data_IF_496659132266
#
_entry.id   IF_496659132266
#
_cell.length_a   1.000
_cell.length_b   1.000
_cell.length_c   1.000
_cell.angle_alpha   90.00
_cell.angle_beta   90.00
_cell.angle_gamma   90.00
#
_symmetry.space_group_name_H-M   'P 1'
#
loop_
_entity.id
_entity.type
_entity.pdbx_description
1 polymer ?
#
# COMPACT_ATOMS: atom_id res chain seq x y z
N UNK A 1 7.93 20.82 -36.31
CA UNK A 1 7.40 22.39 -36.79
C UNK A 1 8.79 23.13 -36.56
N UNK A 2 9.62 22.77 -35.96
CA UNK A 2 10.61 23.60 -35.44
C UNK A 2 12.02 23.18 -36.58
N UNK A 3 11.92 22.77 -37.42
CA UNK A 3 12.95 21.96 -38.34
C UNK A 3 12.26 22.73 -40.06
N UNK A 4 11.11 23.45 -40.27
CA UNK A 4 11.18 24.04 -41.65
C UNK A 4 11.82 25.62 -41.50
N UNK A 5 12.16 26.28 -40.54
CA UNK A 5 12.29 27.81 -40.43
C UNK A 5 13.96 28.35 -40.11
N UNK A 6 14.90 27.50 -40.23
CA UNK A 6 16.20 27.19 -40.59
C UNK A 6 16.44 27.07 -41.69
N UNK A 7 16.66 27.83 -42.56
CA UNK A 7 17.08 27.99 -44.09
C UNK A 7 18.28 28.63 -43.80
N UNK A 8 19.08 28.06 -43.68
CA UNK A 8 20.89 28.89 -43.71
C UNK A 8 21.61 28.12 -45.04
N UNK A 9 20.95 29.24 -46.09
CA UNK A 9 21.74 29.44 -47.13
C UNK A 9 22.92 30.28 -46.53
N UNK A 10 24.38 30.12 -47.04
CA UNK A 10 25.37 30.53 -46.79
C UNK A 10 26.57 30.32 -45.96
N UNK A 11 26.69 29.34 -45.70
CA UNK A 11 28.05 28.77 -44.66
C UNK A 11 28.97 27.89 -45.35
N UNK A 12 29.97 28.23 -46.20
CA UNK A 12 31.16 27.36 -46.16
C UNK A 12 31.46 26.50 -45.94
N UNK A 13 31.56 25.65 -46.66
CA UNK A 13 32.50 24.29 -46.13
C UNK A 13 33.78 24.75 -44.94
N UNK A 14 33.15 24.27 -43.47
CA UNK A 14 33.91 24.41 -42.38
C UNK A 14 33.73 23.25 -42.08
N UNK A 15 34.77 22.46 -41.61
CA UNK A 15 35.04 20.39 -40.56
C UNK A 15 33.38 20.41 -40.43
N UNK A 16 33.15 19.16 -40.81
CA UNK A 16 31.97 18.56 -40.53
C UNK A 16 32.18 17.40 -39.17
N UNK A 17 33.34 17.90 -38.64
CA UNK A 17 33.33 17.19 -36.96
C UNK A 17 32.81 18.25 -35.88
N UNK A 18 32.58 19.36 -36.34
CA UNK A 18 32.27 20.67 -35.15
C UNK A 18 30.65 19.83 -34.78
N UNK A 19 29.77 19.83 -35.58
CA UNK A 19 28.91 19.18 -35.91
C UNK A 19 27.85 17.99 -35.03
N UNK A 20 28.82 16.85 -34.97
CA UNK A 20 28.35 16.02 -34.31
C UNK A 20 28.09 16.18 -32.50
N UNK A 21 28.72 17.12 -31.96
CA UNK A 21 28.30 17.15 -30.15
C UNK A 21 27.13 17.58 -30.14
N UNK A 22 26.69 18.91 -31.28
CA UNK A 22 25.48 19.58 -30.89
C UNK A 22 24.36 18.50 -31.59
N UNK A 23 24.22 17.78 -32.59
CA UNK A 23 23.75 16.65 -32.76
C UNK A 23 23.12 15.43 -31.48
N UNK A 24 24.02 15.45 -30.93
CA UNK A 24 24.05 14.18 -29.95
C UNK A 24 23.58 14.99 -28.76
N UNK A 25 23.74 16.11 -28.69
CA UNK A 25 23.36 17.08 -27.62
C UNK A 25 22.17 16.85 -27.87
N UNK A 26 21.10 17.38 -28.66
CA UNK A 26 19.77 17.46 -29.42
C UNK A 26 19.14 15.98 -29.35
N UNK A 27 19.75 15.36 -29.87
CA UNK A 27 19.03 14.02 -29.70
C UNK A 27 18.61 13.76 -27.64
N UNK A 28 20.13 14.00 -27.38
CA UNK A 28 19.75 13.71 -25.70
C UNK A 28 18.68 14.44 -25.03
N UNK A 29 18.64 15.78 -25.33
CA UNK A 29 17.55 17.13 -24.82
C UNK A 29 16.34 16.60 -25.50
N UNK A 30 16.15 16.31 -26.51
CA UNK A 30 14.69 15.61 -27.09
C UNK A 30 14.24 14.18 -26.44
N UNK A 31 15.42 13.57 -26.08
CA UNK A 31 14.95 12.44 -25.14
C UNK A 31 14.62 12.75 -24.47
N UNK A 32 15.46 13.29 -23.44
CA UNK A 32 14.56 13.86 -21.94
C UNK A 32 13.51 14.45 -21.89
N UNK A 33 13.23 15.49 -22.98
CA UNK A 33 11.74 16.22 -22.98
C UNK A 33 10.73 15.44 -22.95
N UNK A 34 11.00 14.41 -24.18
CA UNK A 34 9.78 13.24 -24.20
C UNK A 34 9.70 12.57 -23.47
N UNK A 35 10.74 12.19 -22.45
CA UNK A 35 10.71 11.29 -21.25
C UNK A 35 9.88 12.18 -20.23
N UNK A 36 10.01 13.57 -19.91
CA UNK A 36 9.54 14.23 -19.33
C UNK A 36 8.01 14.85 -19.82
N UNK A 37 7.86 14.85 -21.07
CA UNK A 37 6.16 15.11 -21.20
C UNK A 37 5.73 13.74 -20.91
N UNK A 38 6.12 12.20 -21.56
CA UNK A 38 5.36 11.47 -20.55
C UNK A 38 5.14 11.03 -19.57
N UNK A 39 6.15 11.51 -18.29
CA UNK A 39 6.40 11.45 -17.16
C UNK A 39 4.60 12.74 -16.42
N UNK A 40 5.33 13.73 -17.34
CA UNK A 40 3.80 14.51 -17.14
C UNK A 40 2.33 13.96 -17.52
N UNK A 41 2.26 13.60 -18.74
CA UNK A 41 1.01 12.89 -19.00
C UNK A 41 0.64 11.83 -17.92
N UNK A 42 1.26 10.74 -17.68
CA UNK A 42 1.22 9.56 -16.68
C UNK A 42 0.74 10.15 -15.52
N UNK A 43 1.36 10.98 -14.76
CA UNK A 43 0.88 11.97 -13.30
C UNK A 43 -0.48 12.50 -13.80
N UNK A 44 -1.09 13.17 -14.76
CA UNK A 44 -2.14 13.35 -15.09
C UNK A 44 -2.94 12.69 -15.01
N UNK A 45 -2.90 11.72 -15.94
CA UNK A 45 -3.74 9.93 -16.29
C UNK A 45 -3.75 9.53 -14.56
N UNK A 46 -3.05 9.20 -13.69
CA UNK A 46 -2.91 9.29 -12.11
C UNK A 46 -3.99 9.88 -11.52
N UNK A 47 -3.99 11.08 -11.66
CA UNK A 47 -5.19 11.73 -10.64
C UNK A 47 -6.30 11.63 -11.14
N UNK A 48 -6.32 11.67 -12.57
CA UNK A 48 -7.49 11.65 -13.40
C UNK A 48 -8.37 10.47 -13.32
N UNK A 49 -7.17 8.96 -12.81
CA UNK A 49 -8.19 7.69 -12.44
C UNK A 49 -8.91 7.37 -11.27
N UNK A 50 -10.18 7.02 -11.75
CA UNK A 50 -10.79 6.67 -10.77
C UNK A 50 -10.01 5.85 -9.00
N UNK A 51 -8.95 5.45 -9.27
CA UNK A 51 -8.41 4.77 -8.28
C UNK A 51 -7.33 6.02 -7.35
N UNK A 52 -7.52 5.75 -5.96
CA UNK A 52 -6.37 6.15 -5.32
C UNK A 52 -5.02 5.95 -5.22
N UNK A 53 -4.09 5.31 -6.52
CA UNK A 53 -3.19 5.55 -6.63
C UNK A 53 -2.30 6.92 -6.26
N UNK A 54 -1.29 7.00 -5.86
CA UNK A 54 -0.79 7.85 -5.10
C UNK A 54 0.67 7.69 -5.24
N UNK A 55 1.70 8.50 -6.36
CA UNK A 55 3.01 7.92 -6.49
C UNK A 55 3.40 9.38 -7.97
N UNK A 56 4.94 9.86 -7.18
CA UNK A 56 5.29 10.02 -8.48
C UNK A 56 6.74 10.00 -8.48
N UNK A 57 7.16 8.93 -7.59
CA UNK A 57 8.67 7.94 -7.77
C UNK A 57 8.56 7.27 -9.07
N UNK A 58 9.75 6.81 -9.54
CA UNK A 58 9.62 6.06 -11.10
C UNK A 58 9.06 4.51 -10.73
N UNK A 59 9.60 4.02 -9.71
CA UNK A 59 9.16 2.72 -9.38
C UNK A 59 7.81 2.61 -9.23
N UNK A 60 6.58 3.77 -8.82
CA UNK A 60 5.35 3.83 -8.77
C UNK A 60 5.00 3.81 -10.34
N UNK A 61 5.71 4.98 -10.76
CA UNK A 61 5.25 5.32 -12.36
C UNK A 61 5.19 3.66 -13.35
N UNK A 62 6.51 3.30 -13.02
CA UNK A 62 6.65 1.99 -13.56
C UNK A 62 5.92 0.97 -13.32
N UNK A 63 5.27 0.48 -11.93
CA UNK A 63 4.48 -0.12 -11.60
C UNK A 63 2.83 0.20 -12.25
N UNK A 64 2.54 1.21 -12.48
CA UNK A 64 1.32 1.67 -12.88
C UNK A 64 0.85 1.70 -13.86
N UNK A 65 2.14 1.91 -15.02
CA UNK A 65 2.41 1.59 -16.62
C UNK A 65 2.37 -0.13 -16.84
N UNK A 66 2.36 -0.89 -15.83
CA UNK A 66 2.20 -2.26 -15.87
C UNK A 66 0.54 -2.55 -15.67
N UNK A 67 0.97 -2.34 -14.15
CA UNK A 67 -1.03 -2.24 -13.59
C UNK A 67 -1.95 -2.09 -15.28
N UNK A 68 -1.88 -0.60 -15.69
CA UNK A 68 -2.60 -0.53 -17.12
C UNK A 68 -2.93 -1.61 -18.06
N UNK A 69 -1.35 -2.10 -18.38
CA UNK A 69 -1.15 -2.91 -19.50
C UNK A 69 -2.11 -3.85 -19.29
N UNK A 70 -1.71 -4.61 -17.99
CA UNK A 70 -2.19 -5.95 -17.48
C UNK A 70 -3.45 -5.88 -17.30
N UNK A 71 -4.38 -5.21 -17.29
CA UNK A 71 -6.04 -4.53 -16.47
C UNK A 71 -6.48 -4.54 -17.81
N UNK A 72 -5.98 -4.35 -19.10
CA UNK A 72 -6.83 -4.86 -20.47
C UNK A 72 -6.86 -6.12 -20.86
N UNK A 73 -5.87 -7.27 -20.10
CA UNK A 73 -6.23 -8.31 -19.71
C UNK A 73 -6.84 -9.97 -18.91
N UNK A 74 -7.68 -10.18 -19.59
CA UNK A 74 -7.82 -10.77 -18.20
C UNK A 74 -7.65 -12.45 -18.11
N UNK A 75 -6.60 -12.28 -16.99
CA UNK A 75 -5.52 -12.67 -16.69
C UNK A 75 -5.00 -12.84 -15.17
N UNK A 76 -5.05 -14.14 -14.64
CA UNK A 76 -4.70 -14.19 -13.28
C UNK A 76 -3.72 -12.90 -12.65
N UNK A 77 -3.71 -12.36 -11.44
CA UNK A 77 -2.90 -11.20 -11.14
C UNK A 77 -2.32 -11.35 -9.46
N UNK A 78 -1.18 -11.63 -9.23
CA UNK A 78 -0.29 -12.01 -7.68
C UNK A 78 -0.10 -10.28 -7.97
N UNK A 79 -0.03 -9.50 -6.75
CA UNK A 79 0.46 -8.87 -5.85
C UNK A 79 1.21 -8.49 -4.86
N UNK A 80 2.85 -8.18 -5.07
CA UNK A 80 3.41 -8.89 -3.98
C UNK A 80 3.94 -7.46 -3.48
N UNK A 81 4.17 -7.41 -2.34
CA UNK A 81 4.70 -6.23 -1.48
C UNK A 81 4.29 -6.08 0.31
N UNK A 82 4.90 -5.58 1.05
CA UNK A 82 4.92 -5.56 1.94
C UNK A 82 3.61 -5.27 3.13
N UNK A 83 3.56 -5.37 4.39
CA UNK A 83 2.26 -5.09 4.76
C UNK A 83 1.84 -3.28 4.77
N UNK A 84 0.55 -2.97 4.31
CA UNK A 84 0.31 -1.44 4.84
C UNK A 84 1.23 -0.84 3.21
N UNK A 85 1.71 -1.30 2.45
CA UNK A 85 2.19 -0.91 1.12
C UNK A 85 1.31 -0.60 -0.21
N UNK A 86 -0.14 -0.76 0.21
CA UNK A 86 -0.89 -0.56 -0.86
C UNK A 86 -1.59 -1.56 -1.58
N UNK A 87 -1.56 -2.56 -1.46
CA UNK A 87 -1.76 -3.96 -2.40
C UNK A 87 -3.44 -3.70 -2.54
N UNK A 88 -4.18 -3.65 -2.09
CA UNK A 88 -6.13 -3.60 -2.19
C UNK A 88 -5.67 -2.13 -3.47
N UNK A 89 -5.36 -0.66 -2.68
CA UNK A 89 -5.82 0.22 -3.70
C UNK A 89 -4.82 -0.24 -5.13
N UNK A 90 -4.09 -1.21 -5.73
CA UNK A 90 -3.61 -1.49 -7.07
C UNK A 90 -4.72 -2.41 -7.66
N UNK A 91 -4.63 -3.25 -6.33
CA UNK A 91 -6.01 -4.31 -6.80
C UNK A 91 -7.68 -3.46 -8.00
N UNK A 92 -8.12 -2.80 -6.76
CA UNK A 92 -8.94 -1.78 -6.62
C UNK A 92 -8.77 -1.16 -8.36
N UNK A 93 -7.71 -0.97 -8.31
CA UNK A 93 -6.94 -0.01 -9.84
C UNK A 93 -7.08 -1.05 -11.08
N UNK A 94 -6.46 -2.10 -10.80
CA UNK A 94 -6.75 -3.23 -12.11
C UNK A 94 -8.35 -3.66 -12.33
N UNK A 95 -9.04 -3.67 -11.01
CA UNK A 95 -10.51 -3.93 -11.67
C UNK A 95 -11.05 -2.59 -12.39
N UNK A 96 -10.92 -1.46 -12.15
CA UNK A 96 -11.23 -0.02 -12.71
C UNK A 96 -11.45 0.22 -14.05
N UNK A 97 -9.64 -0.66 -13.73
CA UNK A 97 -9.57 -0.53 -15.75
C UNK A 97 -9.18 -1.67 -16.70
N UNK A 98 -10.04 -2.66 -15.79
CA UNK A 98 -10.33 -3.66 -16.71
C UNK A 98 -11.62 -3.64 -17.33
N UNK A 99 -11.85 -4.58 -18.20
CA UNK A 99 -12.83 -4.93 -19.25
C UNK A 99 -14.56 -5.08 -18.22
N UNK A 100 -13.77 -5.62 -17.37
CA UNK A 100 -14.82 -6.18 -15.92
C UNK A 100 -15.22 -4.89 -14.93
N UNK A 101 -15.01 -3.84 -15.07
CA UNK A 101 -14.80 -2.49 -14.40
C UNK A 101 -16.66 -2.52 -13.55
N UNK A 102 -17.07 -2.51 -14.70
CA UNK A 102 -18.86 -2.62 -14.43
C UNK A 102 -19.34 -3.86 -13.34
N UNK A 103 -18.56 -4.69 -13.08
CA UNK A 103 -18.78 -6.07 -12.58
C UNK A 103 -18.37 -5.50 -10.98
N UNK A 104 -19.31 -6.86 -10.38
CA UNK A 104 -19.06 -6.54 -8.65
C UNK A 104 -16.98 -6.55 -8.29
N UNK A 105 -16.40 -6.13 -7.77
CA UNK A 105 -15.36 -5.96 -7.09
C UNK A 105 -15.91 -6.32 -5.86
N UNK A 106 -15.39 -7.92 -5.43
CA UNK A 106 -15.34 -9.03 -4.14
C UNK A 106 -13.97 -9.00 -3.59
N UNK A 107 -14.16 -8.47 -2.49
CA UNK A 107 -12.91 -8.23 -1.07
C UNK A 107 -13.04 -9.81 -0.29
N UNK A 108 -11.72 -10.65 0.00
CA UNK A 108 -11.80 -11.32 0.97
C UNK A 108 -10.23 -11.37 1.52
N UNK A 109 -10.11 -11.27 2.85
CA UNK A 109 -8.70 -11.11 3.36
C UNK A 109 -8.70 -12.65 4.19
N UNK A 110 -8.02 -13.52 3.55
CA UNK A 110 -7.77 -14.78 3.90
C UNK A 110 -6.79 -14.65 5.24
N UNK A 111 -6.29 -14.08 5.86
CA UNK A 111 -6.02 -13.76 7.16
C UNK A 111 -6.45 -13.74 8.22
N UNK A 112 -7.76 -13.10 8.00
CA UNK A 112 -8.56 -12.19 8.61
C UNK A 112 -9.55 -13.47 9.38
N UNK A 113 -9.83 -14.54 8.78
CA UNK A 113 -10.95 -15.77 8.67
C UNK A 113 -10.68 -16.77 9.41
N UNK A 114 -11.27 -17.22 10.09
CA UNK A 114 -10.83 -18.54 10.80
C UNK A 114 -11.09 -19.73 9.95
N UNK A 115 -9.53 -21.11 9.88
CA UNK A 115 -9.28 -21.75 8.79
C UNK A 115 -10.80 -22.68 8.60
N UNK A 116 -11.08 -22.70 9.53
CA UNK A 116 -12.77 -23.94 9.47
C UNK A 116 -14.05 -22.82 8.90
N UNK A 117 -13.98 -21.33 9.14
CA UNK A 117 -14.63 -20.74 8.02
C UNK A 117 -14.60 -20.31 7.23
N UNK A 118 -13.13 -20.67 6.63
CA UNK A 118 -12.42 -20.05 5.13
C UNK A 118 -13.22 -20.46 3.66
N UNK A 119 -13.65 -21.77 3.58
CA UNK A 119 -14.14 -22.54 2.65
C UNK A 119 -15.32 -22.40 2.72
N UNK A 120 -16.39 -22.13 3.65
CA UNK A 120 -18.02 -21.13 3.80
C UNK A 120 -18.04 -20.27 3.32
N UNK A 121 -16.71 -19.14 3.95
CA UNK A 121 -16.45 -17.47 3.35
C UNK A 121 -16.39 -17.95 1.73
N UNK A 122 -15.79 -18.56 1.20
CA UNK A 122 -15.14 -18.31 -0.56
C UNK A 122 -16.25 -19.10 -1.01
N UNK A 123 -16.89 -20.52 -0.81
CA UNK A 123 -17.48 -21.49 -1.56
C UNK A 123 -19.22 -21.17 -1.30
N UNK A 124 -19.40 -20.71 -0.16
CA UNK A 124 -21.01 -20.72 0.18
C UNK A 124 -21.37 -21.88 0.93
N UNK A 125 -22.07 -22.20 1.68
CA UNK A 125 -22.68 -23.45 2.44
C UNK A 125 -24.03 -23.67 2.03
N UNK A 126 -24.70 -24.87 2.05
CA UNK A 126 -25.90 -25.01 2.26
C UNK A 126 -26.91 -25.16 3.51
N UNK A 127 -27.87 -25.02 4.06
CA UNK A 127 -28.80 -24.69 5.13
C UNK A 127 -28.14 -26.29 5.84
N UNK A 128 -27.77 -26.87 7.36
CA UNK A 128 -27.39 -27.70 7.65
C UNK A 128 -25.91 -28.22 7.70
N UNK A 129 -25.04 -27.46 6.63
CA UNK A 129 -23.40 -27.94 6.22
C UNK A 129 -22.57 -28.19 7.22
N UNK A 130 -22.68 -27.42 8.13
CA UNK A 130 -22.43 -27.31 9.73
C UNK A 130 -22.99 -26.78 10.72
N UNK A 131 -22.50 -27.21 12.12
CA UNK A 131 -22.97 -26.68 13.68
C UNK A 131 -23.46 -25.16 13.16
N UNK A 132 -24.29 -24.85 13.05
CA UNK A 132 -24.84 -23.09 13.47
C UNK A 132 -25.29 -22.60 11.63
N UNK A 133 -24.70 -23.57 10.71
CA UNK A 133 -25.45 -23.12 9.85
C UNK A 133 -27.15 -23.13 8.86
N UNK A 134 -27.74 -22.17 9.71
CA UNK A 134 -29.30 -22.35 10.27
C UNK A 134 -29.54 -21.71 8.63
N UNK A 135 -28.99 -21.33 7.88
CA UNK A 135 -29.53 -20.86 6.47
C UNK A 135 -28.90 -21.11 5.21
N UNK A 136 -28.93 -21.17 4.12
CA UNK A 136 -27.68 -20.95 2.62
C UNK A 136 -27.45 -19.59 2.94
N UNK A 137 -25.95 -19.85 2.84
CA UNK A 137 -25.41 -18.31 2.14
C UNK A 137 -24.64 -18.50 1.09
N UNK A 138 -24.74 -17.66 0.04
CA UNK A 138 -23.67 -17.60 -1.31
C UNK A 138 -22.09 -17.10 -0.75
N UNK A 139 -21.33 -17.43 -1.34
CA UNK A 139 -19.72 -17.42 -1.00
C UNK A 139 -19.58 -15.94 -1.95
N UNK A 140 -18.18 -15.85 -1.74
CA UNK A 140 -17.91 -15.02 -2.74
C UNK A 140 -17.24 -14.74 -3.82
N UNK A 141 -17.04 -16.68 -4.13
CA UNK A 141 -16.74 -16.34 -5.67
C UNK A 141 -18.28 -16.53 -6.46
N UNK A 142 -19.59 -16.89 -6.03
CA UNK A 142 -20.63 -16.71 -6.20
C UNK A 142 -21.07 -14.84 -6.70
N UNK A 143 -20.97 -14.22 -5.18
CA UNK A 143 -20.98 -12.99 -5.06
C UNK A 143 -19.85 -12.39 -6.23
N UNK A 144 -19.05 -12.65 -6.39
CA UNK A 144 -18.20 -12.13 -7.60
C UNK A 144 -18.22 -12.19 -9.26
N UNK A 145 -19.13 -13.36 -9.43
CA UNK A 145 -19.59 -13.71 -10.86
C UNK A 145 -19.64 -12.81 -11.53
N UNK A 146 -19.20 -12.41 -12.69
CA UNK A 146 -18.86 -12.01 -14.01
C UNK A 146 -18.41 -10.85 -13.51
N UNK A 147 -17.65 -10.54 -12.28
CA UNK A 147 -16.56 -9.66 -11.86
C UNK A 147 -15.04 -9.67 -11.70
N UNK A 148 -14.47 -9.51 -10.56
CA UNK A 148 -13.22 -9.92 -9.74
C UNK A 148 -13.35 -10.03 -8.68
N UNK A 149 -13.07 -11.38 -8.40
CA UNK A 149 -12.66 -11.60 -6.91
C UNK A 149 -10.79 -11.31 -6.45
N UNK A 150 -11.15 -10.20 -5.50
CA UNK A 150 -9.50 -9.94 -4.40
C UNK A 150 -9.85 -10.71 -3.30
N UNK A 151 -8.49 -11.72 -3.55
CA UNK A 151 -7.78 -12.87 -2.45
C UNK A 151 -6.75 -11.78 -1.65
N UNK A 152 -6.68 -11.21 -0.96
CA UNK A 152 -5.82 -10.40 0.32
C UNK A 152 -5.17 -11.79 1.14
N UNK A 153 -3.73 -11.71 1.58
CA UNK A 153 -3.32 -12.49 1.99
C UNK A 153 -3.25 -13.95 1.51
N UNK A 154 -3.27 -14.07 0.62
CA UNK A 154 -3.53 -15.63 0.04
C UNK A 154 -2.48 -16.67 0.54
N UNK A 155 -1.41 -16.40 1.11
CA UNK A 155 -0.32 -16.80 1.72
C UNK A 155 -0.86 -17.49 2.95
N UNK A 156 -2.13 -17.57 3.68
CA UNK A 156 -2.29 -17.88 4.71
C UNK A 156 -3.54 -18.49 4.42
N UNK A 157 -3.72 -19.54 3.63
CA UNK A 157 -4.42 -20.44 3.09
C UNK A 157 -4.07 -21.79 3.39
N UNK A 158 -5.12 -22.30 4.07
CA UNK A 158 -4.99 -23.65 4.75
C UNK A 158 -4.39 -24.59 3.71
N UNK A 159 -3.86 -25.79 4.08
CA UNK A 159 -3.73 -26.78 2.25
C UNK A 159 -4.77 -27.00 2.00
N UNK A 160 -6.01 -27.03 2.82
CA UNK A 160 -7.18 -27.50 2.21
C UNK A 160 -8.26 -26.85 1.33
N UNK A 161 -7.80 -25.54 2.04
CA UNK A 161 -8.60 -24.36 0.94
C UNK A 161 -7.79 -24.00 0.12
N UNK A 162 -6.60 -24.50 -0.28
CA UNK A 162 -5.38 -24.22 -1.40
C UNK A 162 -6.01 -24.98 -2.42
N UNK A 163 -6.43 -26.64 -2.51
CA UNK A 163 -6.84 -27.63 -2.98
C UNK A 163 -8.42 -26.91 -3.53
N UNK A 164 -9.33 -26.72 -2.77
CA UNK A 164 -10.92 -25.62 -2.91
C UNK A 164 -10.67 -24.71 -3.79
N UNK A 165 -9.41 -24.13 -3.81
CA UNK A 165 -9.36 -23.04 -4.71
C UNK A 165 -9.04 -23.21 -5.49
N UNK A 166 -7.50 -24.22 -5.97
CA UNK A 166 -7.26 -24.74 -7.45
C UNK A 166 -8.17 -25.65 -8.24
N UNK A 167 -9.40 -26.23 -7.44
CA UNK A 167 -10.48 -26.83 -8.44
C UNK A 167 -11.20 -25.70 -8.89
N UNK A 168 -11.72 -24.69 -7.86
CA UNK A 168 -12.67 -23.39 -8.54
C UNK A 168 -12.08 -22.80 -9.42
N UNK A 169 -10.43 -22.63 -9.76
CA UNK A 169 -9.97 -22.06 -10.68
C UNK A 169 -9.96 -22.85 -12.01
N UNK A 170 -9.63 -23.99 -11.88
CA UNK A 170 -9.16 -24.71 -13.03
C UNK A 170 -10.36 -25.26 -13.89
N UNK A 171 -11.66 -25.44 -13.05
CA UNK A 171 -13.18 -26.21 -13.57
C UNK A 171 -14.12 -24.98 -13.71
N UNK A 172 -13.67 -23.60 -13.19
CA UNK A 172 -14.55 -22.42 -13.13
C UNK A 172 -15.77 -22.71 -12.66
N UNK A 173 -15.91 -23.83 -11.97
CA UNK A 173 -17.49 -24.37 -11.02
C UNK A 173 -16.65 -24.39 -9.81
N UNK A 174 -17.88 -24.16 -9.14
CA UNK A 174 -17.70 -24.50 -7.65
C UNK A 174 -19.03 -25.15 -6.96
N UNK A 175 -18.75 -26.17 -5.71
CA UNK A 175 -19.51 -26.41 -4.67
C UNK A 175 -19.71 -26.29 -3.25
N UNK A 176 -20.92 -25.34 -2.85
CA UNK A 176 -21.08 -24.74 -1.84
C UNK A 176 -20.82 -26.09 -0.89
N UNK A 177 -20.35 -25.69 0.31
CA UNK A 177 -20.03 -26.55 1.80
C UNK A 177 -21.48 -27.29 2.13
N UNK A 178 -21.70 -28.95 1.89
CA UNK A 178 -22.62 -29.46 2.45
C UNK A 178 -23.17 -29.58 1.39
N UNK A 179 -22.99 -29.34 0.12
CA UNK A 179 -23.91 -29.59 -1.43
C UNK A 179 -23.63 -30.41 -2.26
N UNK A 180 -23.91 -30.36 -3.53
CA UNK A 180 -24.29 -31.26 -4.78
C UNK A 180 -23.99 -30.79 -6.05
N UNK A 181 -24.29 -29.71 -5.84
CA UNK A 181 -25.08 -29.06 -7.18
C UNK A 181 -23.42 -28.12 -7.75
N UNK A 182 -23.19 -28.37 -9.00
CA UNK A 182 -21.81 -27.42 -9.45
C UNK A 182 -22.69 -26.20 -9.49
N UNK A 183 -21.82 -24.59 -9.41
CA UNK A 183 -22.26 -23.83 -9.54
C UNK A 183 -21.41 -23.00 -10.52
N UNK A 184 -21.34 -22.92 -12.35
CA UNK A 184 -20.20 -22.53 -12.77
C UNK A 184 -20.39 -20.93 -12.27
N UNK A 185 -19.08 -20.42 -12.00
CA UNK A 185 -18.68 -18.58 -12.24
C UNK A 185 -17.64 -18.24 -12.92
N UNK A 186 -17.75 -17.41 -13.84
CA UNK A 186 -17.20 -16.35 -15.07
C UNK A 186 -16.94 -15.04 -13.83
N UNK A 187 -15.02 -15.51 -13.00
CA UNK A 187 -14.27 -14.49 -12.67
C UNK A 187 -12.83 -14.15 -12.99
N UNK A 188 -12.55 -12.84 -12.84
CA UNK A 188 -11.03 -13.09 -12.93
C UNK A 188 -10.53 -12.68 -11.26
N UNK A 189 -10.14 -13.30 -11.21
CA UNK A 189 -8.89 -13.37 -9.64
C UNK A 189 -7.40 -12.27 -9.75
N UNK A 190 -7.85 -11.44 -8.46
CA UNK A 190 -6.12 -10.93 -8.33
C UNK A 190 -6.50 -11.37 -6.91
N UNK A 191 -4.99 -11.46 -6.66
CA UNK A 191 -4.11 -11.99 -4.95
C UNK A 191 -3.62 -11.43 -4.65
N UNK A 192 -3.20 -11.10 -3.34
CA UNK A 192 -2.25 -10.48 -2.90
C UNK A 192 -1.51 -10.83 -1.84
N UNK A 193 -0.32 -10.74 -1.81
CA UNK A 193 0.79 -11.61 -0.41
C UNK A 193 1.73 -10.42 -0.21
N UNK A 194 2.11 -10.58 1.43
CA UNK A 194 3.17 -9.89 1.90
C UNK A 194 4.35 -10.69 1.83
N UNK A 195 4.40 -12.19 1.36
CA UNK A 195 5.07 -13.39 1.87
C UNK A 195 5.64 -13.73 0.39
N UNK A 196 6.81 -14.21 -0.10
CA UNK A 196 7.62 -14.42 -1.17
C UNK A 196 6.34 -16.14 -1.27
N UNK A 197 5.38 -16.63 -2.53
CA UNK A 197 4.96 -17.62 -2.64
C UNK A 197 6.11 -19.05 -3.07
N UNK A 198 6.92 -17.98 -4.06
CA UNK A 198 8.22 -19.38 -4.28
C UNK A 198 9.07 -19.51 -3.45
N UNK A 199 8.96 -18.96 -2.31
CA UNK A 199 9.79 -19.56 -0.68
C UNK A 199 8.65 -20.99 -0.01
N UNK A 200 7.33 -20.26 0.03
CA UNK A 200 6.14 -21.21 0.33
C UNK A 200 6.42 -22.24 -0.15
N UNK A 201 6.39 -22.45 -1.08
CA UNK A 201 6.36 -23.78 -2.17
C UNK A 201 7.44 -24.35 -2.11
N UNK A 202 8.57 -24.31 -1.95
CA UNK A 202 10.26 -25.08 -1.13
C UNK A 202 9.91 -25.02 -0.17
N UNK A 203 9.05 -24.59 0.85
CA UNK A 203 8.88 -25.68 2.49
C UNK A 203 7.84 -26.39 1.97
N UNK A 204 7.07 -26.37 1.00
CA UNK A 204 6.10 -27.49 1.02
C UNK A 204 4.76 -26.54 1.89
N UNK A 205 4.84 -25.81 2.19
CA UNK A 205 3.36 -24.64 2.31
C UNK A 205 2.53 -23.97 1.72
N UNK A 206 3.17 -23.94 0.29
CA UNK A 206 2.15 -23.71 -0.70
C UNK A 206 2.24 -24.41 -1.45
N UNK A 207 1.10 -24.87 -2.39
CA UNK A 207 1.15 -25.73 -3.59
C UNK A 207 1.79 -25.29 -4.57
N UNK A 208 2.30 -25.73 -5.68
CA UNK A 208 3.39 -25.82 -6.81
C UNK A 208 1.98 -25.23 -7.93
N UNK A 209 1.00 -25.93 -8.10
CA UNK A 209 0.30 -25.74 -9.04
C UNK A 209 -0.40 -25.30 -9.08
N UNK A 210 -0.95 -24.62 -7.49
CA UNK A 210 -1.88 -23.57 -7.13
C UNK A 210 -1.15 -22.24 -7.25
N UNK A 211 -0.12 -22.16 -7.18
CA UNK A 211 1.11 -21.06 -7.24
C UNK A 211 0.96 -20.65 -8.95
N UNK A 212 1.73 -22.05 -9.40
CA UNK A 212 1.54 -21.41 -11.32
C UNK A 212 0.17 -21.21 -12.11
N UNK A 213 -0.87 -21.31 -11.21
CA UNK A 213 -1.81 -20.93 -11.84
C UNK A 213 -2.41 -19.59 -11.09
N UNK A 214 -2.36 -18.84 -9.61
CA UNK A 214 -2.43 -17.86 -9.74
C UNK A 214 -1.64 -16.80 -10.30
N UNK A 215 -0.11 -17.35 -10.16
CA UNK A 215 0.56 -16.33 -10.38
C UNK A 215 1.25 -16.05 -11.83
N UNK A 216 0.15 -15.81 -12.81
CA UNK A 216 0.49 -15.61 -14.07
C UNK A 216 1.02 -14.61 -14.42
N UNK A 217 0.79 -12.74 -13.91
CA UNK A 217 1.79 -11.88 -14.13
C UNK A 217 2.08 -11.23 -12.10
N UNK A 218 3.30 -11.19 -12.00
CA UNK A 218 3.64 -10.84 -10.68
C UNK A 218 3.65 -8.67 -10.61
N UNK A 219 2.67 -8.65 -9.42
CA UNK A 219 3.44 -7.12 -9.52
C UNK A 219 3.52 -6.91 -8.39
N UNK A 220 4.65 -5.97 -8.31
CA UNK A 220 5.82 -5.96 -6.97
C UNK A 220 5.58 -4.01 -6.59
N UNK A 221 5.20 -3.95 -5.45
CA UNK A 221 4.81 -3.01 -4.83
C UNK A 221 5.83 -2.20 -4.09
N UNK A 222 6.60 -1.19 -4.51
CA UNK A 222 8.34 -0.76 -3.06
C UNK A 222 7.58 -0.92 -2.06
N UNK A 223 8.26 -1.23 -0.69
CA UNK A 223 7.88 -0.57 0.53
C UNK A 223 8.20 1.22 0.70
N UNK A 224 7.66 1.93 1.39
CA UNK A 224 7.87 3.44 1.20
C UNK A 224 8.47 3.72 1.22
N UNK A 225 9.67 3.48 2.18
CA UNK A 225 11.06 3.72 1.92
C UNK A 225 11.92 3.77 0.96
N UNK A 226 11.57 2.91 -0.11
CA UNK A 226 12.30 2.64 -1.78
C UNK A 226 12.00 4.34 -2.48
N UNK A 227 10.69 4.60 -2.02
CA UNK A 227 9.63 5.67 -3.00
C UNK A 227 9.73 7.10 -1.96
N UNK A 228 10.47 7.18 -1.11
CA UNK A 228 10.31 8.56 -0.21
C UNK A 228 10.10 9.54 -0.40
N UNK A 229 9.81 9.92 -2.42
CA UNK A 229 9.55 10.97 -2.76
C UNK A 229 8.48 11.02 -2.64
N UNK A 230 7.26 9.93 -2.54
CA UNK A 230 6.27 10.02 -3.18
C UNK A 230 5.28 10.29 -1.68
N UNK A 231 6.28 10.68 0.02
CA UNK A 231 5.73 11.05 0.98
C UNK A 231 4.71 12.37 1.09
N UNK A 232 5.44 13.42 0.14
CA UNK A 232 5.06 14.46 0.40
C UNK A 232 3.73 14.39 -0.26
N UNK A 233 3.61 13.18 -1.70
CA UNK A 233 2.12 13.63 -2.41
C UNK A 233 0.88 12.47 -1.45
N UNK A 234 1.53 12.00 -0.96
CA UNK A 234 0.55 10.98 0.29
C UNK A 234 0.23 11.66 1.21
N UNK A 235 1.26 12.68 1.89
CA UNK A 235 0.70 13.31 2.68
C UNK A 235 -0.26 14.39 2.72
N UNK A 236 0.03 15.01 1.35
CA UNK A 236 -0.81 16.25 1.22
C UNK A 236 -2.51 15.35 0.52
N UNK A 237 -2.66 14.14 0.27
CA UNK A 237 -3.67 13.20 -0.30
C UNK A 237 -4.27 13.06 1.09
N UNK A 238 -3.82 12.80 2.37
CA UNK A 238 -3.82 11.70 3.40
C UNK A 238 -4.75 13.77 3.97
N UNK A 239 -3.97 14.18 4.48
CA UNK A 239 -4.69 15.74 4.68
C UNK A 239 -5.70 16.45 4.20
N UNK A 240 -6.09 16.04 2.95
CA UNK A 240 -7.42 16.39 1.79
C UNK A 240 -8.00 15.54 2.68
N UNK A 241 -8.36 14.32 2.61
CA UNK A 241 -9.22 12.99 3.12
C UNK A 241 -9.28 13.54 5.25
N UNK A 242 -8.62 13.70 5.59
CA UNK A 242 -8.78 13.69 6.83
C UNK A 242 -9.70 15.31 6.89
N UNK A 243 -8.53 16.62 6.85
CA UNK A 243 -10.24 17.38 6.39
C UNK A 243 -11.40 17.14 5.99
N UNK A 244 -11.75 16.54 4.94
CA UNK A 244 -13.10 16.04 4.30
C UNK A 244 -13.67 15.40 5.64
N UNK A 245 -12.96 14.58 6.17
CA UNK A 245 -14.11 13.40 7.06
C UNK A 245 -13.86 13.99 8.72
N UNK A 246 -13.11 14.66 9.37
CA UNK A 246 -12.93 14.96 10.57
C UNK A 246 -13.02 16.42 10.74
N UNK A 247 -13.20 17.61 9.73
CA UNK A 247 -13.65 18.95 9.50
C UNK A 247 -11.77 19.51 10.18
N UNK A 248 -10.85 19.05 10.38
CA UNK A 248 -9.62 19.35 10.92
C UNK A 248 -8.91 20.75 10.19
N UNK A 249 -8.97 21.98 10.67
CA UNK A 249 -7.66 22.87 9.83
C UNK A 249 -6.85 22.99 9.44
N UNK A 250 -5.86 21.82 9.75
CA UNK A 250 -4.93 21.99 8.99
C UNK A 250 -4.62 21.48 7.58
N UNK A 251 -3.58 22.35 6.75
CA UNK A 251 -3.58 22.40 5.38
C UNK A 251 -2.46 21.90 4.83
N UNK A 252 -1.27 21.53 5.46
CA UNK A 252 -0.20 21.76 5.38
C UNK A 252 0.50 21.19 6.72
N UNK A 253 1.89 20.60 6.41
CA UNK A 253 2.83 20.06 7.17
C UNK A 253 4.19 20.82 7.27
N UNK A 254 4.77 21.09 8.41
CA UNK A 254 6.17 21.94 8.65
C UNK A 254 6.93 21.39 7.70
N UNK A 255 8.37 22.10 7.13
CA UNK A 255 9.21 21.32 6.51
C UNK A 255 10.14 20.59 7.41
N UNK A 256 10.02 20.76 8.94
CA UNK A 256 10.75 19.66 9.37
C UNK A 256 10.23 18.70 9.85
N UNK A 257 8.56 18.78 9.96
CA UNK A 257 8.19 17.58 10.25
C UNK A 257 8.19 16.70 8.74
N UNK A 258 7.75 17.20 7.93
CA UNK A 258 8.31 16.59 6.12
C UNK A 258 9.71 16.12 5.99
N UNK A 259 10.91 16.66 6.92
CA UNK A 259 12.10 15.98 6.80
C UNK A 259 12.24 14.84 7.58
N UNK A 260 11.55 14.99 9.13
CA UNK A 260 11.28 13.52 9.59
C UNK A 260 10.76 12.28 9.12
N UNK A 261 9.80 12.37 8.41
CA UNK A 261 8.82 11.77 7.75
C UNK A 261 9.82 11.04 6.42
N UNK A 262 10.77 11.81 5.89
CA UNK A 262 11.93 11.52 4.92
C UNK A 262 12.66 10.14 5.58
N UNK A 263 13.09 10.42 7.19
CA UNK A 263 14.24 9.61 7.73
C UNK A 263 13.91 8.54 8.23
N UNK A 264 12.28 8.11 8.16
CA UNK A 264 11.72 6.99 8.90
C UNK A 264 11.84 6.03 8.04
N UNK A 265 11.99 5.07 8.78
CA UNK A 265 12.06 3.30 7.70
C UNK A 265 11.20 2.72 7.54
N UNK A 266 9.79 3.19 7.92
CA UNK A 266 8.49 2.90 7.35
C UNK A 266 8.26 1.60 7.40
N UNK A 267 8.27 0.72 8.46
CA UNK A 267 8.23 -0.56 8.94
C UNK A 267 6.30 -1.23 8.23
N UNK A 268 6.00 -0.03 8.95
CA UNK A 268 4.03 -0.17 8.25
C UNK A 268 3.71 0.49 7.04
N UNK A 269 4.62 1.12 6.50
CA UNK A 269 4.02 1.33 5.29
C UNK A 269 3.49 2.83 4.69
N UNK A 270 2.64 2.66 4.16
CA UNK A 270 1.65 3.85 3.80
C UNK A 270 0.33 3.47 5.14
N UNK A 271 0.57 2.39 5.36
CA UNK A 271 -0.85 2.47 6.75
C UNK A 271 -0.21 2.98 7.82
N UNK A 272 1.60 3.61 8.29
CA UNK A 272 1.39 3.94 9.30
C UNK A 272 1.86 5.24 8.95
N UNK A 273 2.12 5.76 7.82
CA UNK A 273 2.06 7.50 7.65
C UNK A 273 0.90 7.81 7.30
N UNK A 274 -0.51 7.01 7.12
CA UNK A 274 -1.50 7.72 7.17
C UNK A 274 -2.10 7.67 8.37
N UNK A 275 -1.89 6.92 9.37
CA UNK A 275 -2.05 6.75 11.04
C UNK A 275 -1.25 8.01 11.94
N UNK A 276 -0.27 8.14 11.26
CA UNK A 276 0.70 9.39 11.89
C UNK A 276 0.13 10.83 11.53
N UNK A 277 -0.07 10.88 10.39
CA UNK A 277 -0.89 11.99 9.75
C UNK A 277 -2.26 12.25 10.41
N UNK A 278 -2.96 11.35 10.71
CA UNK A 278 -3.85 11.15 11.07
C UNK A 278 -4.08 11.61 12.68
N UNK A 279 -3.55 10.87 13.44
CA UNK A 279 -2.98 11.63 14.70
C UNK A 279 -2.12 13.03 14.81
N UNK A 280 -1.36 13.52 14.23
CA UNK A 280 -0.66 14.78 13.74
C UNK A 280 -2.11 15.91 13.88
N UNK A 281 -2.80 15.26 13.06
CA UNK A 281 -4.09 16.27 12.43
C UNK A 281 -5.59 16.29 13.58
N UNK A 282 -5.49 15.40 14.58
CA UNK A 282 -6.68 14.88 15.11
C UNK A 282 -6.08 15.94 16.67
N UNK A 283 -4.32 15.72 17.41
CA UNK A 283 -3.72 16.23 18.30
C UNK A 283 -3.63 17.50 18.12
N UNK A 284 -3.12 18.32 16.83
CA UNK A 284 -2.89 19.92 16.84
C UNK A 284 -3.99 20.64 15.70
N UNK A 285 -4.05 21.46 16.56
CA UNK A 285 -5.17 22.46 16.40
C UNK A 285 -4.82 23.95 15.43
N UNK A 286 -3.17 23.37 14.83
CA UNK A 286 -2.77 24.57 14.10
C UNK A 286 -3.46 24.52 12.60
N UNK A 287 -3.70 25.44 11.72
CA UNK A 287 -3.21 25.11 10.11
C UNK A 287 -2.19 24.32 9.26
N UNK A 288 -0.95 24.51 10.45
CA UNK A 288 0.28 23.83 9.87
C UNK A 288 0.67 22.77 10.78
N UNK A 289 0.22 20.95 10.51
CA UNK A 289 0.84 20.21 11.52
C UNK A 289 2.62 20.30 11.51
N UNK A 290 3.05 20.31 13.12
CA UNK A 290 4.02 20.02 13.44
C UNK A 290 4.90 18.57 13.47
N UNK A 291 3.66 17.85 13.50
CA UNK A 291 4.39 16.44 14.15
C UNK A 291 4.64 16.35 15.74
N UNK A 292 4.33 17.22 16.80
CA UNK A 292 4.87 17.16 17.86
C UNK A 292 5.06 15.43 18.25
N UNK A 293 4.05 14.77 18.14
CA UNK A 293 4.25 13.39 18.45
C UNK A 293 4.99 12.08 17.89
N UNK A 294 5.36 12.46 16.73
CA UNK A 294 6.31 11.84 15.79
C UNK A 294 8.15 12.08 16.31
N UNK A 295 8.08 11.04 16.68
CA UNK A 295 9.41 10.61 16.43
C UNK A 295 9.69 9.39 15.76
N UNK A 296 11.03 9.64 14.56
CA UNK A 296 11.29 8.98 13.79
C UNK A 296 12.00 7.80 14.34
N UNK A 297 12.64 7.76 15.42
CA UNK A 297 14.08 6.85 16.11
C UNK A 297 13.08 5.74 17.42
N UNK A 298 11.82 6.08 17.38
CA UNK A 298 10.93 5.13 17.93
C UNK A 298 10.59 3.90 17.22
N UNK A 299 11.21 3.20 17.75
CA UNK A 299 11.43 1.61 17.06
C UNK A 299 9.57 1.28 17.72
N UNK A 300 8.64 0.74 16.86
CA UNK A 300 7.64 0.44 17.40
C UNK A 300 8.27 -0.91 18.07
N UNK A 301 7.93 -1.27 19.55
CA UNK A 301 8.20 -2.56 20.18
C UNK A 301 7.99 -3.52 19.86
N UNK A 302 8.94 -4.24 18.88
CA UNK A 302 9.03 -5.33 18.39
C UNK A 302 8.54 -6.39 20.01
N UNK A 303 7.71 -7.02 19.75
CA UNK A 303 7.14 -7.98 21.24
C UNK A 303 8.07 -7.91 22.21
N UNK A 304 7.30 -7.57 23.58
CA UNK A 304 7.03 -7.83 24.87
C UNK A 304 8.88 -8.01 25.52
N UNK A 305 9.60 -7.26 26.26
CA UNK A 305 10.76 -7.45 26.18
C UNK A 305 11.41 -6.08 26.94
N UNK A 306 11.10 -4.69 26.48
CA UNK A 306 11.96 -3.26 27.40
C UNK A 306 11.16 -2.31 27.26
N UNK A 307 10.06 -2.39 28.44
CA UNK A 307 9.34 -1.27 28.89
C UNK A 307 9.78 -0.39 29.64
N UNK A 308 11.42 -0.18 29.60
CA UNK A 308 12.07 0.34 30.78
C UNK A 308 12.99 1.59 30.09
N UNK A 309 13.41 1.48 29.12
CA UNK A 309 14.49 2.10 28.08
C UNK A 309 12.87 3.43 27.55
N UNK A 310 12.15 3.35 26.92
CA UNK A 310 11.23 4.25 26.60
C UNK A 310 10.68 4.97 27.51
N UNK A 311 10.44 4.45 28.70
CA UNK A 311 9.97 5.65 29.97
C UNK A 311 10.92 6.56 30.50
N UNK A 312 12.25 5.63 30.33
CA UNK A 312 13.60 6.50 30.62
C UNK A 312 13.53 7.93 29.68
N UNK A 313 13.32 7.63 28.34
CA UNK A 313 13.76 8.36 27.55
C UNK A 313 12.23 9.24 27.39
N UNK A 314 11.20 9.54 27.30
CA UNK A 314 9.98 10.01 27.62
C UNK A 314 10.47 10.92 28.50
N UNK A 315 10.52 10.65 29.79
CA UNK A 315 10.82 11.62 30.57
C UNK A 315 11.57 12.41 31.01
N UNK A 316 13.02 12.16 30.43
CA UNK A 316 14.22 12.70 30.18
C UNK A 316 13.79 13.91 28.93
N UNK A 317 13.31 13.79 27.88
CA UNK A 317 13.00 14.58 27.08
C UNK A 317 12.07 15.50 27.50
N UNK A 318 10.57 15.22 28.63
CA UNK A 318 9.08 16.45 28.90
C UNK A 318 10.20 16.61 29.99
N UNK A 319 10.81 16.69 30.84
CA UNK A 319 11.76 17.05 31.87
C UNK A 319 12.54 18.15 31.19
N UNK A 320 13.32 18.13 30.21
CA UNK A 320 14.06 19.53 29.04
C UNK A 320 12.81 20.19 28.68
N UNK A 321 11.64 20.00 28.08
CA UNK A 321 10.56 20.42 27.59
C UNK A 321 10.17 21.30 28.50
N UNK A 322 9.78 21.08 30.04
CA UNK A 322 9.17 21.56 30.92
C UNK A 322 10.42 22.25 31.85
N UNK A 323 11.42 22.45 31.03
CA UNK A 323 13.16 23.75 32.15
C UNK A 323 12.66 22.74 33.29
N UNK A 324 12.68 21.33 33.79
CA UNK A 324 12.73 20.68 35.05
C UNK A 324 11.68 21.28 35.79
N UNK A 325 9.89 21.83 35.55
CA UNK A 325 9.08 21.84 36.04
C UNK A 325 8.36 20.61 36.30
N UNK A 326 8.56 19.48 37.32
CA UNK A 326 8.23 18.66 37.97
C UNK A 326 6.33 18.10 37.59
N UNK A 327 5.66 19.22 38.14
CA UNK A 327 4.57 19.37 37.97
C UNK A 327 3.71 19.13 36.40
N UNK A 328 4.27 20.35 35.56
CA UNK A 328 3.80 20.22 34.45
C UNK A 328 4.37 19.02 33.88
N UNK A 329 5.67 18.61 34.09
CA UNK A 329 6.17 16.89 33.56
C UNK A 329 4.94 16.26 33.59
N UNK A 330 4.37 16.09 35.16
CA UNK A 330 3.21 15.24 35.50
C UNK A 330 2.22 14.85 35.06
N UNK A 331 1.47 16.36 34.86
CA UNK A 331 0.57 16.23 33.56
C UNK A 331 1.03 15.87 32.55
N UNK A 332 1.50 16.62 31.93
CA UNK A 332 2.16 16.06 30.24
C UNK A 332 1.66 14.31 30.08
N UNK A 333 3.09 14.00 31.53
CA UNK A 333 3.14 12.67 31.35
C UNK A 333 1.76 11.29 31.73
N UNK A 334 0.76 12.49 32.05
CA UNK A 334 -0.29 11.57 32.82
C UNK A 334 -0.24 10.73 33.84
N UNK A 335 0.54 11.43 34.59
CA UNK A 335 0.69 10.12 36.12
C UNK A 335 0.97 11.49 37.16
N UNK A 336 0.94 10.63 39.03
CA UNK A 336 0.97 11.30 39.69
C UNK A 336 2.18 11.86 40.12
N UNK A 337 2.69 13.22 40.70
CA UNK A 337 3.81 13.63 40.96
C UNK A 337 4.64 12.63 41.87
N UNK A 338 4.29 11.66 42.67
CA UNK A 338 4.68 10.67 43.46
C UNK A 338 5.46 9.82 42.66
N UNK A 339 4.57 9.11 41.47
CA UNK A 339 5.09 8.25 40.34
C UNK A 339 6.35 9.19 39.62
N UNK A 340 6.24 10.14 39.47
CA UNK A 340 7.10 11.26 38.79
C UNK A 340 8.46 10.93 39.25
N UNK A 341 8.07 11.17 40.83
CA UNK A 341 9.62 11.45 41.85
C UNK A 341 10.30 9.84 41.66
N UNK A 342 9.35 9.39 41.46
CA UNK A 342 9.98 7.60 41.44
C UNK A 342 10.62 7.21 40.37
N UNK A 343 10.72 7.44 38.79
CA UNK A 343 10.76 7.51 37.74
C UNK A 343 11.84 8.48 38.07
N UNK A 344 12.20 9.94 38.49
CA UNK A 344 13.14 10.28 37.97
C UNK A 344 14.84 9.84 39.34
N UNK A 345 13.83 8.89 40.13
CA UNK A 345 15.04 8.37 41.17
C UNK A 345 15.69 7.46 40.66
N UNK A 346 14.43 6.60 40.01
CA UNK A 346 14.76 5.06 39.50
C UNK A 346 15.70 4.96 37.88
N UNK A 347 15.77 5.99 37.39
CA UNK A 347 16.80 6.57 36.13
C UNK A 347 17.43 7.56 36.38
N UNK A 348 17.68 7.97 37.71
CA UNK A 348 18.75 8.46 37.67
C UNK A 348 18.96 10.19 37.26
N UNK A 349 17.57 10.52 36.27
CA UNK A 349 17.52 11.87 36.05
C UNK A 349 16.94 13.25 36.93
N UNK A 350 18.23 13.81 37.41
CA UNK A 350 18.55 14.71 38.46
C UNK A 350 17.92 16.41 37.65
#
# INVERSE_FOLDING_TARGET
QLYQQTNIDGLGVGSALEYFPVKDLIRGLSREFLEISKKKTLIQELRESPSDVIGTSQAMLELYQRVRRVAAYDVNVCIEGESGAGKEVIANSLHGLSRRSMGPFITINCGAIPETLIESELFGHEKGAFTGALERRLGKFELANHGTLFLDEVAELSPKAQVSLLRAIQQKEIVRVGGRKNISVDIRIITATNRCLKELVSKGEFRADLFYRLNTITLYIPPLRERIRDIEALVNHFLKKIRQTFGCKATSISKDFLRRLKQHSWPGNVRELQQIIAEAAIMEDGDILMGYSFHPDSEMPHSAGDGMDNKKFNLRETLIRTNGNKAQCAKILGVSRKTLYQWIKKYGLN
#
